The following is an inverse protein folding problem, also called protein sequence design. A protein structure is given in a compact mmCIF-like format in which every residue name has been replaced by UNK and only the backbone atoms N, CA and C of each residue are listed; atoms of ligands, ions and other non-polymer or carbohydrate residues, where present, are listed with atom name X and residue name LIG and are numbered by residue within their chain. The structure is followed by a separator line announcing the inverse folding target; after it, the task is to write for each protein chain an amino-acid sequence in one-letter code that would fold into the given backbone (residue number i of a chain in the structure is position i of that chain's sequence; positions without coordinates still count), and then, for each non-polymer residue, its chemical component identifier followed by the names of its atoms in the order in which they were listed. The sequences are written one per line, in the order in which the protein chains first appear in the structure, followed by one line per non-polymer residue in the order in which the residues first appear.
data_IF_903645333920
#
_entry.id   IF_903645333920
#
_cell.length_a   1.000
_cell.length_b   1.000
_cell.length_c   1.000
_cell.angle_alpha   90.00
_cell.angle_beta   90.00
_cell.angle_gamma   90.00
#
_symmetry.space_group_name_H-M   'P 1'
#
loop_
_entity.id
_entity.type
_entity.pdbx_description
1 polymer ?
#
# COMPACT_ATOMS: atom_id res chain seq x y z
N UNK A 1 3.03 -24.64 -29.84
CA UNK A 1 2.87 -22.84 -29.11
C UNK A 1 3.70 -22.15 -29.79
N UNK A 2 3.43 -20.85 -30.40
CA UNK A 2 4.94 -19.93 -30.73
C UNK A 2 5.62 -19.42 -29.23
N UNK A 3 4.48 -19.74 -27.60
CA UNK A 3 5.32 -19.02 -26.67
C UNK A 3 6.09 -19.91 -26.41
N UNK A 4 6.31 -21.39 -26.60
CA UNK A 4 6.87 -21.96 -26.02
C UNK A 4 8.31 -22.32 -26.93
N UNK A 5 8.40 -21.86 -28.67
CA UNK A 5 9.47 -21.43 -28.81
C UNK A 5 10.58 -20.34 -28.77
N UNK A 6 9.61 -19.03 -28.45
CA UNK A 6 10.45 -17.75 -28.38
C UNK A 6 10.34 -17.25 -26.92
N UNK A 7 10.33 -18.63 -25.96
CA UNK A 7 10.85 -18.26 -24.40
C UNK A 7 12.54 -18.18 -24.48
N UNK A 8 12.72 -16.53 -24.39
CA UNK A 8 14.13 -16.39 -23.95
C UNK A 8 15.01 -16.10 -25.39
N UNK A 9 14.52 -15.84 -26.27
CA UNK A 9 15.47 -15.99 -27.81
C UNK A 9 15.10 -14.50 -28.18
N UNK A 10 13.99 -13.59 -28.03
CA UNK A 10 13.77 -12.39 -29.34
C UNK A 10 13.84 -11.64 -28.62
N UNK A 11 13.67 -10.91 -27.37
CA UNK A 11 13.46 -9.61 -26.67
C UNK A 11 13.83 -9.31 -25.27
N UNK A 12 14.74 -8.88 -25.53
CA UNK A 12 14.92 -7.85 -23.84
C UNK A 12 13.92 -7.20 -24.00
N UNK A 13 12.98 -7.49 -22.90
CA UNK A 13 11.82 -6.83 -22.89
C UNK A 13 12.54 -5.59 -22.83
N UNK A 14 12.10 -4.58 -23.54
CA UNK A 14 12.11 -2.87 -23.36
C UNK A 14 11.56 -2.67 -22.00
N UNK A 15 12.91 -1.88 -20.85
CA UNK A 15 11.90 -1.50 -19.78
C UNK A 15 11.44 -0.09 -20.12
N UNK A 16 10.32 -0.83 -19.73
CA UNK A 16 8.73 0.25 -19.96
C UNK A 16 8.42 0.55 -18.86
N UNK A 17 9.60 0.68 -18.13
CA UNK A 17 9.12 1.50 -16.52
C UNK A 17 9.82 2.77 -16.16
N UNK A 18 10.58 3.25 -16.90
CA UNK A 18 11.59 4.15 -16.68
C UNK A 18 10.36 5.28 -16.68
N UNK A 19 9.47 5.27 -17.77
CA UNK A 19 8.23 6.47 -17.37
C UNK A 19 7.25 6.88 -16.27
N UNK A 20 7.17 5.28 -15.89
CA UNK A 20 5.92 5.78 -14.40
C UNK A 20 6.95 5.67 -13.35
N UNK A 21 8.33 5.37 -13.12
CA UNK A 21 9.19 5.41 -12.55
C UNK A 21 9.87 6.72 -12.18
N UNK A 22 10.19 7.68 -13.41
CA UNK A 22 10.22 9.09 -12.82
C UNK A 22 9.08 9.57 -12.71
N UNK A 23 8.00 9.48 -13.04
CA UNK A 23 6.61 9.73 -12.46
C UNK A 23 6.65 9.77 -10.88
N UNK A 24 6.77 8.86 -10.41
CA UNK A 24 7.34 8.52 -8.70
C UNK A 24 8.09 9.40 -8.54
N UNK A 25 9.39 9.38 -9.05
CA UNK A 25 10.48 10.54 -8.47
C UNK A 25 10.03 11.97 -8.60
N UNK A 26 8.91 12.39 -9.64
CA UNK A 26 8.16 14.02 -9.33
C UNK A 26 7.16 13.67 -8.47
N UNK A 27 6.47 13.09 -7.97
CA UNK A 27 5.76 12.72 -6.69
C UNK A 27 6.26 12.84 -5.41
N UNK A 28 7.50 12.40 -5.19
CA UNK A 28 8.44 12.49 -3.71
C UNK A 28 8.75 13.77 -4.03
N UNK A 29 8.97 14.57 -4.96
CA UNK A 29 9.40 15.97 -4.87
C UNK A 29 8.77 17.22 -4.70
N UNK A 30 7.32 16.27 -5.15
CA UNK A 30 6.05 17.34 -4.76
C UNK A 30 5.45 16.91 -3.79
N UNK A 31 5.69 15.90 -2.74
CA UNK A 31 5.46 15.61 -1.91
C UNK A 31 4.67 16.90 -1.06
N UNK A 32 3.55 16.79 0.14
CA UNK A 32 3.34 17.72 0.91
C UNK A 32 3.47 17.76 1.95
N UNK A 33 4.27 18.34 2.85
CA UNK A 33 4.45 18.75 4.20
C UNK A 33 3.60 18.67 5.06
N UNK A 34 3.38 17.22 5.96
CA UNK A 34 2.98 17.10 7.12
C UNK A 34 2.71 18.64 8.41
N UNK A 35 1.18 18.71 8.55
CA UNK A 35 0.75 19.41 9.66
C UNK A 35 0.05 19.12 10.31
N UNK A 36 0.38 19.84 11.86
CA UNK A 36 -0.79 19.39 12.37
C UNK A 36 -2.11 19.42 12.01
N UNK A 37 -3.52 18.08 12.16
CA UNK A 37 -4.99 18.07 12.07
C UNK A 37 -4.97 17.50 10.48
N UNK A 38 -3.98 17.38 10.04
CA UNK A 38 -4.39 17.18 8.05
C UNK A 38 -4.42 15.60 7.95
N UNK A 39 -5.07 15.40 7.17
CA UNK A 39 -5.16 13.73 6.33
C UNK A 39 -4.36 14.27 5.26
N UNK A 40 -3.59 13.17 5.34
CA UNK A 40 -2.67 13.23 4.25
C UNK A 40 -2.29 11.34 3.67
N UNK A 41 -2.20 10.95 2.57
CA UNK A 41 -1.96 9.65 1.81
C UNK A 41 -0.28 9.40 1.96
N UNK A 42 0.31 8.13 2.53
CA UNK A 42 1.57 7.48 1.94
C UNK A 42 1.97 7.53 0.72
N UNK A 43 3.23 8.40 0.23
CA UNK A 43 3.40 7.82 -1.23
C UNK A 43 4.33 6.64 -1.24
N UNK A 44 5.27 6.37 -0.18
CA UNK A 44 5.43 5.42 -0.08
C UNK A 44 5.43 4.17 1.20
N UNK A 45 6.02 2.76 0.79
CA UNK A 45 6.27 2.26 1.99
C UNK A 45 6.93 2.91 3.25
N UNK A 46 6.27 3.25 4.54
CA UNK A 46 7.04 3.94 5.83
C UNK A 46 7.32 2.87 6.70
N UNK A 47 8.51 2.83 7.10
CA UNK A 47 8.96 2.28 8.37
C UNK A 47 8.04 3.09 10.01
N UNK A 48 7.58 2.34 10.87
CA UNK A 48 6.52 3.11 11.86
C UNK A 48 7.33 2.84 13.22
N UNK A 49 7.46 3.47 13.91
CA UNK A 49 7.44 3.46 15.58
C UNK A 49 7.33 3.43 16.40
N UNK A 50 7.26 3.24 17.48
CA UNK A 50 5.92 3.53 19.33
C UNK A 50 6.11 4.93 19.08
N UNK A 51 7.52 5.48 19.75
CA UNK A 51 7.90 6.30 20.01
C UNK A 51 8.82 7.41 18.66
N UNK A 52 8.95 8.52 19.14
CA UNK A 52 9.58 9.62 18.07
C UNK A 52 11.45 9.36 18.55
N UNK A 53 12.06 9.03 17.42
CA UNK A 53 13.21 8.49 17.84
C UNK A 53 14.03 6.90 17.74
N UNK A 54 12.96 5.97 18.16
CA UNK A 54 12.82 5.07 18.19
C UNK A 54 13.59 4.44 17.05
N UNK A 55 14.59 3.05 17.49
CA UNK A 55 14.90 2.45 15.94
C UNK A 55 13.76 1.86 15.26
N UNK A 56 14.57 1.46 14.00
CA UNK A 56 13.47 1.53 13.17
C UNK A 56 12.86 -0.16 13.59
N UNK A 57 11.63 -0.18 13.90
CA UNK A 57 11.33 -1.75 13.89
C UNK A 57 10.76 -2.81 12.86
N UNK A 58 10.07 -3.55 12.97
CA UNK A 58 9.54 -4.59 11.56
C UNK A 58 8.42 -3.88 10.94
N UNK A 59 7.75 -2.80 11.82
CA UNK A 59 6.01 -1.96 11.40
C UNK A 59 6.49 -0.94 10.56
N UNK A 60 5.77 -1.24 9.39
CA UNK A 60 5.33 -0.67 7.63
C UNK A 60 4.02 0.21 8.02
N UNK A 61 3.65 1.23 7.53
CA UNK A 61 2.39 1.51 6.63
C UNK A 61 3.08 1.57 4.97
N UNK A 62 1.80 1.17 3.85
CA UNK A 62 1.81 0.92 3.45
C UNK A 62 1.49 2.05 2.50
N UNK A 63 1.92 2.13 0.93
CA UNK A 63 1.11 3.03 0.13
C UNK A 63 0.08 3.36 0.26
N UNK A 64 -0.24 4.46 -0.46
CA UNK A 64 -2.15 4.97 -0.70
C UNK A 64 -2.90 4.49 0.59
N UNK A 65 -2.24 5.04 1.88
CA UNK A 65 -2.58 4.90 2.86
C UNK A 65 -2.81 6.17 3.87
N UNK A 66 -4.20 6.39 3.89
CA UNK A 66 -4.93 7.57 4.72
C UNK A 66 -3.97 7.14 6.32
N UNK A 67 -3.85 8.46 6.57
CA UNK A 67 -3.36 9.00 8.02
C UNK A 67 -3.91 9.95 8.26
N UNK A 68 -3.94 10.54 9.81
CA UNK A 68 -4.43 11.73 10.58
C UNK A 68 -2.97 12.00 11.05
N UNK A 69 -2.31 13.62 10.42
CA UNK A 69 -1.08 13.76 11.18
C UNK A 69 -1.51 14.66 12.74
N UNK A 70 -1.26 13.93 13.71
CA UNK A 70 -1.35 14.83 15.49
C UNK A 70 -0.31 15.86 15.50
N UNK A 71 0.79 15.69 15.53
CA UNK A 71 1.79 16.41 15.57
C UNK A 71 3.04 16.08 15.04
N UNK A 72 3.84 16.96 14.37
CA UNK A 72 5.39 16.87 14.24
C UNK A 72 6.07 17.87 15.14
N UNK A 73 7.38 17.24 14.89
CA UNK A 73 8.56 17.21 15.99
C UNK A 73 9.94 16.91 15.02
N UNK A 74 10.60 17.89 14.89
CA UNK A 74 11.39 18.06 13.76
C UNK A 74 11.31 17.70 12.15
N UNK A 75 11.74 16.27 12.03
CA UNK A 75 11.86 15.36 10.41
C UNK A 75 10.71 14.06 10.83
N UNK A 76 10.37 14.14 12.24
CA UNK A 76 9.30 12.88 12.61
C UNK A 76 7.77 13.60 12.61
N UNK A 77 6.73 12.65 12.15
CA UNK A 77 5.55 13.14 12.27
C UNK A 77 4.74 11.90 13.24
N UNK A 78 4.23 12.20 14.61
CA UNK A 78 2.92 11.27 14.64
C UNK A 78 1.70 11.27 13.96
N UNK A 79 1.13 9.77 13.20
CA UNK A 79 -0.17 9.86 12.85
C UNK A 79 -0.92 8.79 13.38
N UNK A 80 -2.03 9.06 13.38
CA UNK A 80 -3.32 8.52 13.79
C UNK A 80 -3.37 7.02 12.28
N UNK A 81 -3.59 5.88 12.13
CA UNK A 81 -4.05 5.27 11.21
C UNK A 81 -5.31 4.55 11.90
N UNK A 82 -6.58 4.84 11.17
CA UNK A 82 -7.52 4.07 10.83
C UNK A 82 -7.89 2.82 10.26
N UNK A 83 -8.21 1.72 10.47
CA UNK A 83 -8.43 0.72 9.70
C UNK A 83 -9.14 -0.59 10.57
N UNK A 84 -9.05 -1.69 10.01
CA UNK A 84 -9.76 -3.17 10.67
C UNK A 84 -8.72 -4.05 10.52
N UNK A 85 -8.42 -4.72 11.68
CA UNK A 85 -8.26 -5.85 11.53
C UNK A 85 -9.05 -7.11 12.36
N UNK A 86 -8.29 -8.46 12.10
CA UNK A 86 -9.05 -10.00 12.68
C UNK A 86 -9.03 -9.49 14.44
N UNK A 87 -9.88 -9.91 15.05
CA UNK A 87 -9.61 -10.18 16.72
C UNK A 87 -8.75 -11.66 17.03
N UNK A 88 -8.69 -12.62 15.87
CA UNK A 88 -7.41 -13.64 16.28
C UNK A 88 -7.05 -13.80 14.87
N UNK A 89 -5.79 -14.41 15.60
CA UNK A 89 -5.00 -14.64 13.77
C UNK A 89 -4.14 -13.71 13.86
N UNK A 90 -4.50 -12.84 12.48
CA UNK A 90 -3.96 -11.65 12.40
C UNK A 90 -3.93 -10.17 12.62
N UNK A 91 -4.18 -10.28 14.31
CA UNK A 91 -4.48 -8.95 14.55
C UNK A 91 -2.94 -7.53 14.37
N UNK A 92 -2.31 -8.18 13.78
CA UNK A 92 -1.23 -7.27 13.23
C UNK A 92 -1.14 -6.37 12.41
N UNK A 93 -2.14 -6.93 11.30
CA UNK A 93 -2.56 -6.45 9.86
C UNK A 93 -3.93 -5.84 10.09
N UNK A 94 -3.18 -4.52 9.53
CA UNK A 94 -4.60 -3.16 9.69
C UNK A 94 -4.60 -3.34 8.02
N UNK A 95 -6.26 -3.09 7.29
CA UNK A 95 -6.50 -3.32 6.78
C UNK A 95 -7.50 -2.22 6.48
N UNK A 96 -7.93 -1.66 5.16
CA UNK A 96 -8.51 -0.44 5.12
C UNK A 96 -9.72 -0.92 5.53
N UNK A 97 -10.36 -2.12 4.99
CA UNK A 97 -12.16 -2.37 5.08
C UNK A 97 -12.19 -4.04 5.56
N UNK A 98 -13.28 -3.86 6.18
CA UNK A 98 -13.37 -5.18 7.48
C UNK A 98 -13.64 -6.53 6.19
N UNK A 99 -13.20 -7.44 6.09
CA UNK A 99 -12.96 -8.27 4.86
C UNK A 99 -12.48 -8.67 3.94
N UNK A 100 -11.80 -7.33 3.53
CA UNK A 100 -10.91 -7.23 2.24
C UNK A 100 -9.44 -7.16 2.75
N UNK A 101 -8.77 -7.57 2.05
CA UNK A 101 -7.00 -7.80 2.23
C UNK A 101 -6.51 -6.74 1.40
N UNK A 102 -6.99 -5.51 1.66
CA UNK A 102 -6.29 -4.05 1.14
C UNK A 102 -5.50 -3.14 2.44
N UNK A 103 -4.36 -3.89 2.28
CA UNK A 103 -3.41 -3.44 3.51
C UNK A 103 -2.92 -1.79 3.89
N UNK A 104 -3.30 -1.79 5.21
CA UNK A 104 -3.11 -0.06 5.53
C UNK A 104 -1.77 -0.31 6.69
N UNK A 105 -1.15 -0.99 6.97
CA UNK A 105 -0.28 -1.17 8.16
C UNK A 105 -0.49 -2.82 8.56
N UNK A 106 1.11 -3.01 8.90
CA UNK A 106 1.69 -4.29 9.65
C UNK A 106 2.63 -3.43 10.96
N UNK A 107 1.81 -4.07 11.99
CA UNK A 107 2.49 -3.69 13.32
C UNK A 107 3.43 -4.70 13.73
N UNK A 108 4.40 -4.67 14.73
CA UNK A 108 5.38 -4.68 15.73
C UNK A 108 5.04 -4.93 16.89
N UNK A 109 5.37 -5.63 17.67
CA UNK A 109 5.27 -5.64 18.93
C UNK A 109 4.53 -4.18 20.00
N UNK A 110 5.91 -3.43 19.82
CA UNK A 110 5.92 -2.10 20.57
C UNK A 110 4.41 -1.41 19.95
N UNK A 111 4.14 -1.41 19.06
CA UNK A 111 3.09 -0.78 18.10
C UNK A 111 1.32 -1.18 18.59
N UNK A 112 1.62 -2.39 18.99
CA UNK A 112 0.20 -3.42 19.22
C UNK A 112 -0.01 -2.66 20.60
N UNK A 113 0.65 -1.87 21.62
CA UNK A 113 0.42 -1.48 22.79
C UNK A 113 -0.40 0.09 22.36
N UNK A 114 -0.20 0.73 21.26
CA UNK A 114 -0.82 1.72 20.56
C UNK A 114 -2.41 1.58 20.53
N UNK A 115 -2.31 0.47 19.95
CA UNK A 115 -3.98 0.05 19.39
C UNK A 115 -4.71 0.28 19.96
N UNK A 116 -6.23 1.46 19.78
CA UNK A 116 -7.17 1.56 20.37
C UNK A 116 -8.46 0.59 19.48
N UNK A 117 -8.80 -0.04 20.09
CA UNK A 117 -10.33 -0.67 19.51
C UNK A 117 -11.14 0.88 20.22
N UNK A 118 -12.02 0.88 18.24
CA UNK A 118 -13.17 1.48 18.14
C UNK A 118 -14.27 0.75 18.42
N UNK A 119 -14.37 -0.16 17.65
CA UNK A 119 -15.78 -1.34 17.46
C UNK A 119 -15.67 -2.36 17.09
N UNK A 120 -16.18 -3.45 17.33
CA UNK A 120 -16.29 -4.75 16.94
C UNK A 120 -17.59 -5.23 16.17
N UNK A 121 -17.04 -5.99 15.07
CA UNK A 121 -18.24 -6.41 13.96
C UNK A 121 -17.58 -7.87 13.62
N UNK A 122 -18.93 -8.59 13.61
CA UNK A 122 -18.80 -9.79 12.78
C UNK A 122 -18.74 -9.76 10.84
N UNK A 123 -18.21 -9.96 10.10
CA UNK A 123 -18.26 -9.88 8.61
C UNK A 123 -19.74 -10.82 8.42
N UNK A 124 -20.45 -10.26 7.65
CA UNK A 124 -21.28 -10.79 7.45
C UNK A 124 -21.11 -12.40 5.86
N UNK A 125 -20.15 -12.15 5.48
CA UNK A 125 -19.45 -13.05 4.45
C UNK A 125 -18.40 -14.23 4.59
N UNK A 126 -17.79 -13.98 6.18
CA UNK A 126 -16.76 -15.12 6.59
C UNK A 126 -17.41 -15.16 7.61
N UNK A 127 -18.25 -14.62 8.66
CA UNK A 127 -18.51 -15.22 9.91
C UNK A 127 -17.29 -14.88 10.97
N UNK A 128 -16.49 -14.14 10.20
CA UNK A 128 -15.20 -13.55 11.16
C UNK A 128 -15.27 -12.50 12.01
N UNK A 129 -15.07 -12.63 13.24
CA UNK A 129 -14.77 -11.16 14.11
C UNK A 129 -13.83 -10.60 13.93
N UNK A 130 -14.13 -9.07 13.63
CA UNK A 130 -12.99 -7.80 12.86
C UNK A 130 -13.39 -6.73 13.94
N UNK A 131 -12.07 -5.77 14.68
CA UNK A 131 -12.08 -4.71 15.28
C UNK A 131 -11.59 -3.91 14.40
N UNK A 132 -12.29 -2.90 14.20
CA UNK A 132 -12.17 -1.19 13.58
C UNK A 132 -10.94 -0.64 14.63
N UNK A 133 -10.20 -0.16 14.43
CA UNK A 133 -9.17 -0.07 15.17
C UNK A 133 -8.58 1.57 15.05
N UNK A 134 -8.16 2.60 16.02
CA UNK A 134 -6.92 3.13 15.57
C UNK A 134 -5.36 3.03 16.38
N UNK A 135 -4.51 3.64 15.55
CA UNK A 135 -3.25 3.24 15.97
C UNK A 135 -2.31 4.50 15.91
N UNK A 136 -1.90 5.04 17.15
CA UNK A 136 -0.37 5.74 16.80
C UNK A 136 0.74 5.91 16.67
N UNK A 137 1.00 6.00 15.54
CA UNK A 137 2.81 5.70 14.97
C UNK A 137 3.56 7.24 14.89
N UNK A 138 4.92 6.99 15.16
CA UNK A 138 5.53 7.89 14.36
C UNK A 138 6.06 7.42 13.15
N UNK A 139 7.06 7.99 12.63
CA UNK A 139 7.66 8.19 11.27
C UNK A 139 8.23 8.92 10.84
N UNK A 140 8.71 9.19 9.64
CA UNK A 140 9.50 10.78 8.67
C UNK A 140 8.20 11.42 8.26
N UNK A 141 8.73 12.81 8.25
CA UNK A 141 7.80 13.89 7.23
C UNK A 141 7.73 13.74 5.56
N UNK A 142 8.80 12.96 5.28
CA UNK A 142 8.58 13.03 3.96
C UNK A 142 7.77 11.86 3.59
N UNK A 143 7.38 12.11 2.09
CA UNK A 143 6.78 10.78 1.14
C UNK A 143 5.25 10.98 1.30
N UNK A 144 4.56 12.56 1.66
CA UNK A 144 3.43 12.31 1.85
C UNK A 144 2.57 13.13 1.10
N UNK A 145 1.04 12.87 0.35
CA UNK A 145 0.36 13.49 -0.22
C UNK A 145 -1.17 13.50 0.12
N UNK A 146 -1.47 15.01 -0.78
CA UNK A 146 -2.96 15.18 0.23
C UNK A 146 -4.17 14.55 -0.57
N UNK A 147 -3.68 13.84 -1.59
CA UNK A 147 -4.83 13.44 -2.38
C UNK A 147 -4.50 12.22 -3.13
N UNK A 148 -5.62 10.85 -3.30
CA UNK A 148 -4.88 10.14 -3.95
C UNK A 148 -4.95 9.87 -5.37
N UNK A 149 -5.19 10.65 -6.27
CA UNK A 149 -5.48 11.00 -7.49
C UNK A 149 -3.52 10.92 -8.43
N UNK A 150 -2.89 11.36 -7.84
CA UNK A 150 -1.80 11.16 -8.64
C UNK A 150 -1.00 10.09 -8.17
N UNK A 151 -1.76 9.19 -7.24
CA UNK A 151 -0.92 8.01 -6.69
C UNK A 151 -1.60 6.81 -7.93
N UNK A 152 -2.67 6.77 -8.20
CA UNK A 152 -3.83 6.26 -8.93
C UNK A 152 -3.19 6.55 -10.38
N UNK A 153 -3.02 7.57 -10.65
CA UNK A 153 -2.53 8.35 -12.39
C UNK A 153 -1.26 7.42 -12.63
N UNK A 154 -0.06 7.79 -11.59
CA UNK A 154 1.06 6.41 -11.58
C UNK A 154 0.65 5.09 -11.80
N UNK A 155 -0.16 4.91 -11.03
CA UNK A 155 -0.46 3.18 -11.03
C UNK A 155 -1.09 2.72 -12.08
N UNK A 156 -1.80 3.72 -12.95
CA UNK A 156 -2.05 3.34 -14.38
C UNK A 156 -1.53 3.27 -15.28
N UNK A 157 -0.45 4.01 -15.06
CA UNK A 157 0.70 4.55 -15.80
C UNK A 157 1.73 2.89 -15.87
N UNK A 158 1.65 2.48 -14.68
CA UNK A 158 2.42 1.30 -13.96
C UNK A 158 1.64 -0.18 -14.85
N UNK A 159 0.14 -0.15 -14.21
CA UNK A 159 -0.44 -0.70 -14.88
C UNK A 159 -0.26 -1.42 -16.61
N UNK A 160 -0.70 -0.19 -16.97
CA UNK A 160 -0.61 0.27 -18.59
C UNK A 160 0.82 0.01 -19.16
N UNK A 161 1.81 0.40 -18.66
CA UNK A 161 3.38 0.09 -19.27
C UNK A 161 3.74 -1.43 -19.30
N UNK A 162 3.14 -2.01 -17.77
CA UNK A 162 3.85 -3.66 -17.50
C UNK A 162 2.63 -4.42 -18.40
N UNK A 163 1.68 -4.11 -18.51
CA UNK A 163 0.42 -5.91 -18.91
C UNK A 163 -0.31 -5.51 -20.23
N UNK A 164 0.38 -4.15 -21.00
CA UNK A 164 0.19 -4.01 -21.82
C UNK A 164 0.56 -4.74 -23.30
N UNK A 165 1.73 -5.49 -22.70
CA UNK A 165 3.38 -5.74 -23.58
C UNK A 165 3.01 -7.00 -23.84
N UNK A 166 1.77 -8.24 -23.32
CA UNK A 166 1.06 -9.76 -24.07
C UNK A 166 0.12 -9.36 -23.93
N UNK A 167 -1.00 -8.66 -23.47
CA UNK A 167 -2.09 -8.74 -23.67
C UNK A 167 -2.74 -7.76 -23.40
N UNK A 168 -4.34 -7.07 -23.74
CA UNK A 168 -4.83 -5.96 -23.01
C UNK A 168 -5.03 -6.05 -22.10
N UNK A 169 -5.40 -5.20 -21.15
CA UNK A 169 -5.05 -4.41 -20.03
C UNK A 169 -6.49 -4.55 -19.20
N UNK A 170 -6.57 -5.94 -18.54
CA UNK A 170 -7.45 -5.99 -17.55
C UNK A 170 -8.13 -4.92 -17.11
N UNK A 171 -9.98 -4.47 -16.92
CA UNK A 171 -10.26 -3.48 -16.29
C UNK A 171 -10.42 -3.78 -14.56
N UNK A 172 -10.07 -2.96 -14.18
CA UNK A 172 -9.95 -3.18 -12.44
C UNK A 172 -11.17 -4.32 -11.76
N UNK A 173 -12.52 -3.67 -12.60
CA UNK A 173 -13.42 -4.69 -11.96
C UNK A 173 -13.48 -5.88 -12.57
N UNK A 174 -12.29 -6.71 -13.10
CA UNK A 174 -12.46 -8.16 -13.35
C UNK A 174 -12.21 -9.24 -12.38
N UNK A 175 -11.45 -8.65 -11.20
CA UNK A 175 -11.60 -9.64 -10.23
C UNK A 175 -12.24 -8.80 -8.49
N UNK A 176 -11.96 -9.13 -7.66
CA UNK A 176 -12.62 -9.03 -6.43
C UNK A 176 -11.33 -8.01 -5.85
N UNK A 177 -11.52 -7.30 -4.46
CA UNK A 177 -10.51 -6.63 -4.02
C UNK A 177 -9.36 -7.66 -3.47
N UNK A 178 -9.92 -8.87 -3.09
CA UNK A 178 -9.12 -10.13 -2.50
C UNK A 178 -8.98 -11.19 -3.74
N UNK A 179 -9.52 -10.55 -4.47
CA UNK A 179 -9.38 -12.28 -6.26
C UNK A 179 -8.04 -11.19 -6.76
N UNK A 180 -7.70 -9.76 -6.83
CA UNK A 180 -6.80 -9.40 -7.18
C UNK A 180 -5.08 -9.63 -6.90
N UNK A 181 -5.20 -10.05 -5.78
CA UNK A 181 -4.16 -11.26 -4.69
C UNK A 181 -3.41 -11.93 -5.66
N UNK A 182 -4.55 -12.93 -5.70
CA UNK A 182 -4.18 -14.16 -7.49
C UNK A 182 -3.64 -13.53 -8.46
N UNK A 183 -4.47 -13.10 -9.05
CA UNK A 183 -4.49 -12.20 -10.07
C UNK A 183 -2.94 -11.54 -10.41
N UNK A 184 -2.46 -10.95 -9.65
CA UNK A 184 -1.43 -10.30 -9.59
C UNK A 184 -0.37 -11.30 -9.19
N UNK A 185 -0.27 -12.06 -8.42
CA UNK A 185 0.41 -13.42 -8.36
C UNK A 185 0.40 -14.42 -9.10
N UNK A 186 -0.05 -14.36 -10.19
CA UNK A 186 -0.38 -15.51 -11.16
C UNK A 186 0.59 -15.15 -12.36
N UNK A 187 0.95 -13.74 -12.37
CA UNK A 187 1.30 -12.16 -13.87
C UNK A 187 2.82 -12.40 -13.22
N UNK A 188 3.21 -12.59 -11.69
CA UNK A 188 4.32 -12.38 -11.09
C UNK A 188 5.75 -12.71 -11.96
N UNK A 189 5.83 -14.08 -12.63
CA UNK A 189 6.73 -14.21 -12.98
C UNK A 189 7.33 -13.37 -14.89
N UNK A 190 5.98 -12.50 -14.88
CA UNK A 190 5.86 -12.32 -16.10
C UNK A 190 6.17 -10.63 -16.36
N UNK A 191 6.18 -9.88 -14.88
CA UNK A 191 6.90 -8.71 -15.03
C UNK A 191 7.98 -8.06 -14.09
N UNK A 192 8.24 -7.11 -14.00
CA UNK A 192 9.66 -7.03 -13.01
C UNK A 192 9.01 -5.47 -12.29
N UNK A 193 8.68 -5.34 -11.22
CA UNK A 193 7.68 -4.81 -10.32
C UNK A 193 8.97 -4.91 -8.91
N UNK A 194 9.29 -3.45 -8.11
CA UNK A 194 9.84 -3.67 -6.83
C UNK A 194 8.78 -4.11 -6.05
N UNK A 195 8.81 -4.50 -4.46
CA UNK A 195 8.07 -4.91 -4.03
C UNK A 195 6.98 -3.13 -3.39
N UNK A 196 7.12 -2.26 -3.31
CA UNK A 196 6.63 -1.09 -3.38
C UNK A 196 5.61 -0.95 -4.76
N UNK A 197 5.76 -0.69 -5.46
CA UNK A 197 5.26 -0.92 -6.96
C UNK A 197 4.31 -2.19 -6.70
N UNK A 198 4.81 -3.18 -7.06
CA UNK A 198 3.69 -4.24 -6.53
C UNK A 198 2.56 -4.07 -5.38
N UNK A 199 2.85 -3.80 -4.52
CA UNK A 199 2.01 -3.07 -3.53
C UNK A 199 1.09 -2.21 -3.86
N UNK A 200 1.49 -1.04 -4.37
CA UNK A 200 1.25 0.54 -4.78
C UNK A 200 -0.21 -0.07 -6.09
N UNK A 201 0.30 -1.30 -7.00
CA UNK A 201 -0.46 -1.57 -8.04
C UNK A 201 -2.00 -2.44 -7.55
N UNK A 202 -1.45 -3.49 -6.66
CA UNK A 202 -2.42 -4.10 -5.46
C UNK A 202 -3.24 -3.23 -5.57
N UNK A 203 -3.02 -2.47 -4.31
CA UNK A 203 -3.85 -1.25 -3.71
C UNK A 203 -4.67 -0.78 -4.40
N UNK A 204 -4.27 -0.45 -6.08
CA UNK A 204 -4.79 0.09 -6.91
C UNK A 204 -6.32 -0.62 -7.97
N UNK A 205 -5.84 -1.66 -8.20
CA UNK A 205 -6.14 -2.43 -8.67
C UNK A 205 -7.70 -3.03 -7.45
N UNK A 206 -7.08 -3.34 -6.38
CA UNK A 206 -8.43 -3.48 -5.02
C UNK A 206 -9.78 -2.82 -4.74
#
# INVERSE_FOLDING_TARGET
NCIDCHKGIAHHKPDMSSGFRDRYKQLQRQGDTPTDATTLFSLSEKSLAATAGSPVGKALLFPATEVKVLKKEGSNVQLEITGWRESKGRGRVITQYMGKRVFSAVLDEPLMANVKVLQTQVDPDSHQEWQQVSVTAWTTDQDFINTLAPIWEYSDQMLQSTCSACHSTPPTTRYTANGWIAGLKAMSTYYRLNPVEERTLLKYLQ
#
